data_IF_603741902310
#
_entry.id   IF_603741902310
#
_cell.length_a   1.000
_cell.length_b   1.000
_cell.length_c   1.000
_cell.angle_alpha   90.00
_cell.angle_beta   90.00
_cell.angle_gamma   90.00
#
_symmetry.space_group_name_H-M   'P 1'
#
loop_
_entity.id
_entity.type
_entity.pdbx_description
1 polymer ?
#
# COMPACT_ATOMS: atom_id res chain seq x y z
N UNK A 1 4.61 -11.98 -6.38
CA UNK A 1 4.50 -10.43 -6.41
C UNK A 1 5.61 -10.43 -5.47
N UNK A 2 6.74 -9.47 -5.85
CA UNK A 2 7.45 -8.75 -5.37
C UNK A 2 7.35 -7.61 -5.18
N UNK A 3 7.42 -7.45 -3.56
CA UNK A 3 7.35 -6.23 -2.68
C UNK A 3 8.30 -5.53 -3.28
N UNK A 4 8.33 -4.47 -3.60
CA UNK A 4 9.67 -3.06 -3.61
C UNK A 4 9.20 -2.04 -1.98
N UNK A 5 8.37 -2.60 -1.15
CA UNK A 5 8.13 -1.55 0.14
C UNK A 5 6.73 -2.21 0.69
N UNK A 6 6.97 -1.28 1.80
CA UNK A 6 5.33 -1.33 2.57
C UNK A 6 5.02 0.41 2.71
N UNK A 7 4.07 0.66 3.02
CA UNK A 7 3.26 1.98 3.23
C UNK A 7 2.84 2.00 4.72
N UNK A 8 3.15 2.91 5.43
CA UNK A 8 1.89 2.87 6.68
C UNK A 8 2.08 3.94 7.47
N UNK A 9 0.76 4.47 8.09
CA UNK A 9 0.88 5.36 8.29
C UNK A 9 0.99 5.89 9.97
N UNK A 10 1.72 4.53 10.79
CA UNK A 10 2.17 4.70 11.41
C UNK A 10 3.92 5.24 11.32
N UNK A 11 4.16 6.55 11.93
CA UNK A 11 5.39 7.33 11.49
C UNK A 11 6.62 6.32 12.53
N UNK A 12 5.92 5.99 13.48
CA UNK A 12 7.48 5.20 14.51
C UNK A 12 7.92 4.18 13.72
N UNK A 13 7.61 3.49 12.68
CA UNK A 13 7.87 1.94 11.84
C UNK A 13 8.18 2.52 10.30
N UNK A 14 8.15 4.30 10.00
CA UNK A 14 9.05 4.46 8.50
C UNK A 14 10.36 4.65 9.04
N UNK A 15 10.78 3.71 7.60
CA UNK A 15 12.22 3.35 7.79
C UNK A 15 12.65 1.84 8.20
N UNK A 16 11.97 1.00 8.53
CA UNK A 16 12.21 0.30 9.21
C UNK A 16 11.75 -0.77 8.58
N UNK A 17 12.69 -2.02 8.44
CA UNK A 17 12.43 -3.48 7.85
C UNK A 17 11.14 -4.43 8.35
N UNK A 18 10.78 -4.61 7.98
CA UNK A 18 9.13 -5.83 8.11
C UNK A 18 9.94 -6.89 7.01
N UNK A 19 10.33 -7.92 7.67
CA UNK A 19 10.25 -9.61 6.70
C UNK A 19 11.41 -8.61 5.77
N UNK A 20 12.36 -8.04 6.19
CA UNK A 20 13.35 -7.62 5.05
C UNK A 20 13.27 -6.72 3.85
N UNK A 21 11.69 -5.58 3.74
CA UNK A 21 11.47 -5.55 3.48
C UNK A 21 11.09 -3.50 3.68
N UNK A 22 11.56 -2.18 3.09
CA UNK A 22 11.18 -1.49 3.97
C UNK A 22 10.20 -1.00 3.73
N UNK A 23 9.74 -0.26 5.55
CA UNK A 23 8.26 1.13 4.72
C UNK A 23 8.78 2.04 4.38
N UNK A 24 8.73 2.42 3.34
CA UNK A 24 8.68 3.48 2.22
C UNK A 24 8.51 4.89 3.06
N UNK A 25 7.61 5.04 3.75
CA UNK A 25 6.61 6.24 4.05
C UNK A 25 5.03 6.02 4.48
N UNK A 26 4.23 6.67 4.25
CA UNK A 26 2.76 7.22 5.16
C UNK A 26 2.53 7.27 3.49
N UNK A 27 0.61 7.01 3.66
CA UNK A 27 -0.18 7.53 2.44
C UNK A 27 0.29 8.63 2.08
N UNK A 28 0.69 9.70 2.98
CA UNK A 28 1.19 11.24 2.46
C UNK A 28 2.09 10.90 1.46
N UNK A 29 3.04 10.32 1.67
CA UNK A 29 4.58 10.37 0.79
C UNK A 29 3.91 9.21 -0.84
N UNK A 30 2.89 9.23 -0.66
CA UNK A 30 2.73 8.11 -2.31
C UNK A 30 2.90 8.92 -3.42
N UNK A 31 2.41 10.05 -3.73
CA UNK A 31 3.28 10.52 -5.19
C UNK A 31 4.59 10.49 -5.38
N UNK A 32 5.30 10.55 -4.37
CA UNK A 32 6.93 10.83 -4.32
C UNK A 32 7.40 9.51 -3.78
N UNK A 33 6.66 8.21 -3.82
CA UNK A 33 6.99 7.25 -3.73
C UNK A 33 6.72 6.33 -5.29
N UNK A 34 5.71 6.72 -5.91
CA UNK A 34 5.11 5.97 -7.17
C UNK A 34 6.15 7.30 -8.19
N UNK A 35 6.94 8.78 -8.01
CA UNK A 35 7.87 9.37 -9.28
C UNK A 35 9.31 8.26 -8.68
N UNK A 36 9.73 7.73 -7.22
CA UNK A 36 10.97 6.97 -7.26
C UNK A 36 11.22 5.64 -7.01
N UNK A 37 9.54 5.36 -7.58
CA UNK A 37 10.05 3.23 -7.80
C UNK A 37 9.15 2.88 -8.85
N UNK A 38 9.73 2.15 -9.64
CA UNK A 38 9.31 1.58 -10.35
C UNK A 38 8.20 0.39 -10.19
N UNK A 39 6.64 0.28 -9.95
CA UNK A 39 5.89 -0.63 -9.47
C UNK A 39 5.13 -0.72 -10.50
N UNK A 40 4.12 -1.78 -10.01
CA UNK A 40 3.21 -2.26 -11.47
C UNK A 40 1.69 -2.35 -10.73
N UNK A 41 2.07 -2.09 -9.16
CA UNK A 41 0.94 -1.68 -8.70
C UNK A 41 0.83 -2.04 -7.30
N UNK A 42 -0.47 -1.33 -6.12
CA UNK A 42 0.20 -1.58 -4.91
C UNK A 42 -1.27 -2.66 -4.03
N UNK A 43 -1.21 -3.14 -3.20
CA UNK A 43 -1.61 -3.89 -2.11
C UNK A 43 -2.21 -3.34 -1.27
N UNK A 44 -3.98 -2.91 -1.06
CA UNK A 44 -3.99 -2.87 0.15
C UNK A 44 -4.24 -3.86 1.29
N UNK A 45 -3.56 -3.98 1.79
CA UNK A 45 -3.60 -4.84 3.39
C UNK A 45 -4.87 -4.18 4.22
N UNK A 46 -4.92 -3.20 4.49
CA UNK A 46 -6.09 -3.04 5.81
C UNK A 46 -7.23 -3.27 5.60
N UNK A 47 -7.86 -3.80 6.32
CA UNK A 47 -9.43 -4.70 6.83
C UNK A 47 -10.02 -3.28 7.19
N UNK A 48 -9.52 -2.19 7.62
CA UNK A 48 -10.40 -0.75 8.18
C UNK A 48 -10.77 -0.38 7.06
N UNK A 49 -11.87 0.79 6.87
CA UNK A 49 -12.67 1.50 6.36
C UNK A 49 -11.41 2.36 5.73
N UNK A 50 -10.26 2.57 5.20
CA UNK A 50 -9.68 3.43 4.31
C UNK A 50 -10.91 4.28 3.86
N UNK A 51 -10.99 5.80 4.73
CA UNK A 51 -11.79 6.55 4.37
C UNK A 51 -12.42 6.77 2.38
N UNK A 52 -13.39 6.83 2.94
CA UNK A 52 -14.05 6.89 0.84
C UNK A 52 -12.87 7.94 0.31
N UNK A 53 -12.75 9.08 0.87
CA UNK A 53 -11.94 10.10 0.26
C UNK A 53 -10.02 9.91 0.11
N UNK A 54 -10.15 8.79 1.39
CA UNK A 54 -8.45 7.97 1.03
C UNK A 54 -8.27 6.92 0.31
N UNK A 55 -9.57 6.24 0.48
CA UNK A 55 -9.53 5.51 -1.29
C UNK A 55 -9.82 6.22 -2.77
N UNK A 56 -10.09 7.04 -2.72
CA UNK A 56 -10.99 7.85 -4.14
C UNK A 56 -9.09 8.65 -4.23
N UNK A 57 -8.25 9.47 -3.34
CA UNK A 57 -7.00 9.69 -3.51
C UNK A 57 -6.21 8.26 -4.37
N UNK A 58 -6.11 7.60 -3.57
CA UNK A 58 -5.13 6.14 -3.72
C UNK A 58 -5.75 5.68 -5.39
N UNK A 59 -6.96 5.71 -5.59
CA UNK A 59 -7.79 5.02 -6.81
C UNK A 59 -6.97 6.04 -7.98
N UNK A 60 -7.11 7.33 -7.10
CA UNK A 60 -6.75 8.73 -8.93
C UNK A 60 -5.11 8.45 -8.90
N UNK A 61 -4.07 8.18 -7.42
CA UNK A 61 -2.76 8.38 -7.83
C UNK A 61 -2.34 6.82 -8.98
N UNK A 62 -3.12 6.08 -8.26
CA UNK A 62 -2.85 4.99 -9.65
C UNK A 62 -3.40 4.93 -10.71
N UNK A 63 -4.78 5.37 -10.78
CA UNK A 63 -5.03 5.54 -12.17
C UNK A 63 -4.33 6.23 -13.33
N UNK A 64 -3.05 7.65 -12.76
CA UNK A 64 -2.82 8.67 -13.37
C UNK A 64 -1.19 8.16 -13.52
N UNK A 65 -1.13 7.17 -12.47
CA UNK A 65 0.63 6.70 -12.79
C UNK A 65 0.58 5.33 -13.73
N UNK A 66 -1.18 4.84 -14.32
CA UNK A 66 -1.05 3.80 -14.89
C UNK A 66 -1.09 2.25 -14.36
N UNK A 67 -0.97 2.06 -12.94
CA UNK A 67 -0.63 1.07 -12.40
C UNK A 67 -1.53 0.50 -11.32
N UNK A 68 -1.83 -0.81 -10.97
CA UNK A 68 -3.08 -1.31 -10.85
C UNK A 68 -3.26 -1.32 -9.11
N UNK A 69 -4.57 -1.41 -9.00
CA UNK A 69 -4.76 -0.87 -7.11
C UNK A 69 -5.59 -2.14 -6.63
N UNK A 70 -5.26 -3.41 -5.81
CA UNK A 70 -5.77 -3.87 -5.60
C UNK A 70 -5.97 -4.49 -3.73
N UNK A 71 -7.55 -4.57 -3.78
CA UNK A 71 -7.65 -5.26 -2.07
C UNK A 71 -6.90 -6.69 -1.49
N UNK A 72 -6.14 -7.00 -0.82
CA UNK A 72 -6.23 -7.48 -0.52
C UNK A 72 -6.58 -8.37 0.88
N UNK A 73 -7.96 -9.67 1.01
CA UNK A 73 -8.45 -10.03 1.96
C UNK A 73 -7.71 -11.54 2.43
N UNK A 74 -7.80 -11.69 3.41
CA UNK A 74 -7.05 -12.62 4.28
C UNK A 74 -8.62 -13.37 5.10
N UNK A 75 -9.25 -14.72 4.92
CA UNK A 75 -10.13 -15.08 5.69
C UNK A 75 -9.47 -16.54 5.94
N UNK A 76 -9.84 -16.70 7.32
CA UNK A 76 -9.63 -17.86 8.25
C UNK A 76 -11.12 -18.21 8.31
N UNK A 77 -11.06 -19.75 7.68
CA UNK A 77 -12.42 -20.61 7.53
C UNK A 77 -11.79 -22.15 8.48
N UNK A 78 -12.81 -22.52 8.84
CA UNK A 78 -12.87 -23.34 9.88
C UNK A 78 -12.90 -24.86 8.53
N UNK A 79 -11.81 -25.97 8.84
CA UNK A 79 -11.52 -27.61 8.34
C UNK A 79 -12.66 -27.72 9.22
N UNK A 80 -13.66 -28.27 7.69
CA UNK A 80 -14.30 -29.55 8.68
C UNK A 80 -14.05 -30.80 8.50
#
# INVERSE_FOLDING_TARGET
LKPVGFIDDDPFIQGRQVMGIQVLGTSQDLEKILENTEIEGILLSSENTVDFDRNETLRSACHDSGIWLKKLRITIDEVE
#
